data_IF_693433227385
#
_entry.id   IF_693433227385
#
_cell.length_a   1.000
_cell.length_b   1.000
_cell.length_c   1.000
_cell.angle_alpha   90.00
_cell.angle_beta   90.00
_cell.angle_gamma   90.00
#
_symmetry.space_group_name_H-M   'P 1'
#
loop_
_entity.id
_entity.type
_entity.pdbx_description
1 polymer ?
#
# COMPACT_ATOMS: atom_id res chain seq x y z
N UNK A 1 -24.83 16.24 -21.22
CA UNK A 1 -24.14 17.05 -20.06
C UNK A 1 -22.91 16.74 -20.27
N UNK A 2 -21.96 18.08 -20.73
CA UNK A 2 -20.43 17.18 -20.74
C UNK A 2 -19.41 17.30 -19.66
N UNK A 3 -19.43 15.44 -19.17
CA UNK A 3 -18.35 15.76 -17.79
C UNK A 3 -16.84 16.12 -18.27
N UNK A 4 -16.42 17.21 -17.48
CA UNK A 4 -15.64 17.97 -17.30
C UNK A 4 -14.27 16.89 -17.29
N UNK A 5 -13.37 16.89 -18.43
CA UNK A 5 -11.67 16.18 -18.12
C UNK A 5 -11.20 16.32 -17.37
N UNK A 6 -11.34 17.00 -16.14
CA UNK A 6 -10.66 16.73 -15.29
C UNK A 6 -10.28 15.40 -14.38
N UNK A 7 -11.00 14.69 -14.60
CA UNK A 7 -10.98 13.31 -14.00
C UNK A 7 -10.28 12.15 -14.58
N UNK A 8 -9.69 12.63 -15.62
CA UNK A 8 -9.12 11.37 -16.99
C UNK A 8 -7.65 10.56 -16.11
N UNK A 9 -6.92 11.41 -15.50
CA UNK A 9 -5.75 11.05 -14.99
C UNK A 9 -5.62 10.56 -13.04
N UNK A 10 -6.04 11.34 -12.51
CA UNK A 10 -6.51 10.82 -11.46
C UNK A 10 -7.35 9.67 -11.48
N UNK A 11 -8.06 9.14 -12.72
CA UNK A 11 -8.45 7.78 -13.01
C UNK A 11 -7.61 7.30 -13.63
N UNK A 12 -6.40 7.05 -13.87
CA UNK A 12 -5.27 6.61 -14.34
C UNK A 12 -4.35 5.79 -13.27
N UNK A 13 -4.18 6.55 -12.13
CA UNK A 13 -4.51 6.09 -10.76
C UNK A 13 -5.32 5.71 -9.64
N UNK A 14 -6.59 6.40 -9.66
CA UNK A 14 -7.61 6.04 -9.03
C UNK A 14 -9.26 5.43 -10.26
N UNK A 15 -9.07 5.42 -11.28
CA UNK A 15 -10.78 5.28 -11.62
C UNK A 15 -10.65 4.01 -12.26
N UNK A 16 -10.76 3.08 -11.31
CA UNK A 16 -11.45 1.35 -11.77
C UNK A 16 -12.68 1.17 -10.84
N UNK A 17 -13.26 2.12 -10.34
CA UNK A 17 -14.42 2.00 -9.47
C UNK A 17 -15.68 2.88 -9.83
N UNK A 18 -16.18 2.95 -10.82
CA UNK A 18 -17.31 3.48 -11.37
C UNK A 18 -18.11 2.79 -12.45
N UNK A 19 -18.29 1.37 -12.31
CA UNK A 19 -19.79 0.72 -12.64
C UNK A 19 -19.90 0.32 -12.16
N UNK A 20 -20.62 0.04 -11.00
CA UNK A 20 -21.65 -1.20 -9.69
C UNK A 20 -21.59 -0.04 -7.92
N UNK A 21 -22.00 0.96 -8.37
CA UNK A 21 -21.59 1.69 -6.70
C UNK A 21 -23.57 1.93 -6.57
N UNK A 22 -24.75 0.50 -6.66
CA UNK A 22 -25.50 0.97 -5.64
C UNK A 22 -24.77 1.50 -4.27
N UNK A 23 -25.93 3.33 -4.15
CA UNK A 23 -25.54 3.51 -3.02
C UNK A 23 -25.84 2.74 -1.40
N UNK A 24 -24.91 2.29 -0.94
CA UNK A 24 -24.81 2.13 0.44
C UNK A 24 -25.23 3.12 1.70
N UNK A 25 -26.18 3.63 2.58
CA UNK A 25 -26.31 4.35 2.92
C UNK A 25 -25.97 3.68 4.65
N UNK A 26 -25.08 4.13 5.63
CA UNK A 26 -24.92 3.79 6.94
C UNK A 26 -26.56 3.60 7.85
N UNK A 27 -27.55 2.37 7.95
CA UNK A 27 -28.69 2.53 8.91
C UNK A 27 -28.29 2.35 10.01
N UNK A 28 -28.03 2.55 10.96
CA UNK A 28 -27.87 2.46 12.60
C UNK A 28 -28.60 1.42 12.87
N UNK A 29 -27.47 0.42 13.60
CA UNK A 29 -28.19 -0.58 14.38
C UNK A 29 -28.45 -0.27 16.02
N UNK A 30 -29.35 -0.30 16.02
CA UNK A 30 -29.82 -0.48 17.45
C UNK A 30 -30.56 -1.37 17.65
N UNK A 31 -29.71 -2.21 18.95
CA UNK A 31 -30.13 -3.28 19.63
C UNK A 31 -31.45 -3.73 19.87
N UNK A 32 -32.26 -4.92 18.98
CA UNK A 32 -33.09 -5.76 19.91
C UNK A 32 -32.51 -6.78 20.69
N UNK A 33 -32.99 -6.93 21.89
CA UNK A 33 -32.87 -8.42 22.74
C UNK A 33 -33.85 -9.23 22.11
N UNK A 34 -33.41 -10.11 21.72
CA UNK A 34 -34.10 -11.60 21.49
C UNK A 34 -33.61 -12.58 22.33
N UNK A 35 -34.06 -12.64 23.64
CA UNK A 35 -33.95 -13.72 24.90
C UNK A 35 -34.14 -15.42 23.95
N UNK A 36 -33.46 -16.41 23.64
CA UNK A 36 -34.13 -17.48 23.74
C UNK A 36 -32.72 -18.07 24.20
N UNK A 37 -32.80 -19.49 25.15
CA UNK A 37 -32.00 -20.34 25.71
C UNK A 37 -31.66 -21.37 24.53
N UNK A 38 -30.49 -21.07 24.04
CA UNK A 38 -29.85 -23.07 23.71
C UNK A 38 -28.64 -23.10 24.07
N UNK A 39 -28.50 -24.51 25.01
CA UNK A 39 -27.45 -24.89 25.06
C UNK A 39 -26.20 -25.06 24.91
N UNK A 40 -25.44 -24.55 25.49
CA UNK A 40 -23.93 -24.73 24.47
C UNK A 40 -22.93 -25.98 23.61
N UNK A 41 -22.65 -25.34 22.64
CA UNK A 41 -21.40 -25.89 22.21
C UNK A 41 -20.53 -24.95 21.99
N UNK A 42 -19.68 -25.26 22.60
CA UNK A 42 -18.33 -24.60 22.54
C UNK A 42 -17.39 -24.51 21.04
N UNK A 43 -17.38 -23.42 20.69
CA UNK A 43 -17.03 -22.57 19.14
C UNK A 43 -15.75 -23.02 18.79
N UNK A 44 -14.91 -24.41 19.50
CA UNK A 44 -13.47 -24.43 19.20
C UNK A 44 -13.43 -26.21 18.42
N UNK A 45 -14.70 -26.43 17.97
CA UNK A 45 -14.76 -27.89 17.61
C UNK A 45 -15.62 -27.59 16.26
N UNK A 46 -15.85 -26.65 15.59
CA UNK A 46 -16.55 -26.42 14.29
C UNK A 46 -15.51 -26.12 13.58
N UNK A 47 -14.02 -25.98 13.71
CA UNK A 47 -13.10 -25.63 12.60
C UNK A 47 -12.03 -26.50 12.07
N UNK A 48 -12.25 -27.80 12.36
CA UNK A 48 -11.58 -29.29 12.31
C UNK A 48 -11.60 -29.40 10.72
N UNK A 49 -13.11 -29.79 10.26
CA UNK A 49 -13.38 -30.73 9.22
C UNK A 49 -14.66 -30.43 7.79
N UNK A 50 -13.86 -29.13 7.30
CA UNK A 50 -15.11 -28.77 5.78
C UNK A 50 -13.77 -28.32 5.41
N UNK A 51 -13.49 -29.13 4.04
CA UNK A 51 -12.46 -28.84 2.89
C UNK A 51 -13.37 -27.86 2.36
N UNK A 52 -12.82 -26.33 2.02
CA UNK A 52 -13.18 -25.19 1.69
C UNK A 52 -13.54 -25.63 -0.02
N UNK A 53 -12.99 -26.38 -0.02
CA UNK A 53 -13.55 -26.82 -1.67
C UNK A 53 -14.62 -26.90 -1.85
N UNK A 54 -15.42 -27.69 -0.94
CA UNK A 54 -17.37 -27.43 -1.34
C UNK A 54 -18.09 -27.63 -0.41
N UNK A 55 -17.90 -26.17 -0.20
CA UNK A 55 -19.38 -25.47 0.46
C UNK A 55 -20.33 -25.34 -0.57
N UNK A 56 -21.12 -25.93 -0.71
CA UNK A 56 -22.52 -26.00 -0.89
C UNK A 56 -23.25 -24.63 -0.94
N UNK A 57 -23.66 -23.96 -1.75
CA UNK A 57 -24.53 -23.00 -2.14
C UNK A 57 -25.86 -23.01 -0.22
N UNK A 58 -26.29 -24.12 0.00
CA UNK A 58 -27.15 -24.36 1.09
C UNK A 58 -26.39 -23.93 2.25
N UNK A 59 -25.13 -24.51 2.47
CA UNK A 59 -24.11 -24.09 4.05
C UNK A 59 -23.79 -22.83 4.06
N UNK A 60 -23.15 -22.36 2.77
CA UNK A 60 -23.26 -20.45 2.78
C UNK A 60 -24.36 -19.98 3.24
N UNK A 61 -25.23 -20.01 2.42
CA UNK A 61 -27.07 -19.32 3.26
C UNK A 61 -27.40 -19.48 4.58
N UNK A 62 -26.80 -21.26 4.77
CA UNK A 62 -27.02 -21.41 6.67
C UNK A 62 -26.19 -20.82 7.13
N UNK A 63 -24.71 -20.26 6.52
CA UNK A 63 -23.56 -19.49 7.71
C UNK A 63 -24.45 -18.29 7.31
N UNK A 64 -24.52 -17.58 6.26
CA UNK A 64 -24.43 -15.96 6.19
C UNK A 64 -25.97 -15.55 6.20
N UNK A 65 -27.10 -16.16 5.95
CA UNK A 65 -28.42 -16.38 6.37
C UNK A 65 -28.74 -15.41 5.64
N UNK A 66 -28.30 -15.37 4.24
CA UNK A 66 -28.66 -14.43 2.96
C UNK A 66 -28.85 -15.09 1.55
N UNK A 67 -30.11 -15.34 1.23
CA UNK A 67 -30.24 -16.16 -0.35
C UNK A 67 -29.42 -15.16 -1.28
N UNK A 68 -28.39 -15.61 -2.23
CA UNK A 68 -27.58 -15.12 -3.32
C UNK A 68 -28.14 -15.94 -4.53
N UNK A 69 -28.30 -15.25 -5.70
CA UNK A 69 -28.41 -15.92 -6.76
C UNK A 69 -27.15 -16.88 -7.35
N UNK A 70 -27.41 -17.73 -8.03
CA UNK A 70 -25.66 -18.23 -8.40
C UNK A 70 -24.36 -17.28 -9.00
N UNK A 71 -24.91 -16.59 -9.71
CA UNK A 71 -23.89 -15.94 -10.47
C UNK A 71 -22.97 -15.11 -9.15
N UNK A 72 -24.05 -14.14 -8.23
CA UNK A 72 -23.81 -13.75 -6.97
C UNK A 72 -22.49 -14.42 -6.28
N UNK A 73 -23.08 -15.11 -5.75
CA UNK A 73 -22.48 -16.63 -5.03
C UNK A 73 -21.16 -16.98 -5.54
N UNK A 74 -21.16 -17.29 -6.89
CA UNK A 74 -19.76 -17.50 -7.61
C UNK A 74 -18.77 -16.51 -7.34
N UNK A 75 -19.25 -15.19 -7.93
CA UNK A 75 -18.43 -14.32 -7.72
C UNK A 75 -18.06 -13.72 -6.19
N UNK A 76 -18.56 -14.02 -5.16
CA UNK A 76 -18.53 -13.78 -3.86
C UNK A 76 -17.76 -15.12 -3.43
N UNK A 77 -17.90 -16.57 -3.79
CA UNK A 77 -16.98 -17.10 -3.76
C UNK A 77 -15.18 -17.26 -4.29
N UNK A 78 -15.89 -16.97 -5.50
CA UNK A 78 -14.14 -16.47 -6.10
C UNK A 78 -13.16 -15.40 -5.62
N UNK A 79 -13.91 -14.57 -5.25
CA UNK A 79 -13.11 -13.15 -4.31
C UNK A 79 -13.03 -13.42 -2.64
N UNK A 80 -13.51 -14.62 -2.04
CA UNK A 80 -13.30 -15.22 -0.43
C UNK A 80 -12.82 -16.78 -0.67
N UNK A 81 -12.82 -17.34 -1.38
CA UNK A 81 -12.40 -18.80 -1.67
C UNK A 81 -10.98 -18.63 -2.29
N UNK A 82 -10.37 -19.19 -1.07
CA UNK A 82 -9.42 -19.54 -1.47
C UNK A 82 -8.79 -20.39 -2.62
N UNK A 83 -7.88 -20.32 -2.92
CA UNK A 83 -6.63 -20.24 -2.91
C UNK A 83 -5.97 -21.60 -3.98
N UNK A 84 -5.14 -21.59 -4.64
CA UNK A 84 -4.72 -22.56 -5.16
C UNK A 84 -3.74 -23.37 -3.99
N UNK A 85 -3.90 -24.23 -3.95
CA UNK A 85 -2.43 -25.02 -3.13
C UNK A 85 -1.42 -24.92 -3.43
N UNK A 86 -1.36 -24.75 -4.91
CA UNK A 86 -0.15 -24.84 -5.21
C UNK A 86 0.41 -23.41 -5.09
N UNK A 87 0.12 -22.23 -4.94
CA UNK A 87 0.23 -21.24 -4.07
C UNK A 87 1.33 -21.52 -2.93
N UNK A 88 0.70 -22.46 -2.04
CA UNK A 88 1.05 -22.42 -0.59
C UNK A 88 2.27 -23.32 -0.52
N UNK A 89 2.22 -24.23 -1.40
CA UNK A 89 3.16 -25.28 -1.80
C UNK A 89 4.67 -24.38 -2.14
N UNK A 90 4.31 -23.66 -3.05
CA UNK A 90 5.56 -23.44 -3.65
C UNK A 90 6.09 -22.28 -2.28
N UNK A 91 5.41 -21.41 -1.86
CA UNK A 91 6.20 -20.44 -0.94
C UNK A 91 6.36 -21.33 0.32
N UNK A 92 5.89 -22.29 0.70
CA UNK A 92 6.46 -23.47 1.63
C UNK A 92 8.00 -23.52 0.97
N UNK A 93 8.22 -24.21 -0.16
CA UNK A 93 8.77 -24.49 -0.82
C UNK A 93 10.48 -23.71 -0.89
N UNK A 94 10.17 -22.24 -0.80
CA UNK A 94 11.57 -21.44 -0.59
C UNK A 94 11.40 -20.62 0.84
N UNK A 95 10.56 -21.52 1.93
CA UNK A 95 10.50 -20.15 3.09
C UNK A 95 12.25 -20.64 4.01
N UNK A 96 13.22 -21.31 3.28
CA UNK A 96 14.59 -21.54 4.02
C UNK A 96 15.16 -19.76 3.45
N UNK A 97 15.08 -19.48 2.12
CA UNK A 97 15.81 -18.62 1.68
C UNK A 97 15.10 -17.37 2.35
N UNK A 98 13.75 -17.24 2.64
CA UNK A 98 13.08 -15.79 3.08
C UNK A 98 13.59 -15.65 4.74
N UNK A 99 14.42 -17.03 5.48
CA UNK A 99 14.92 -16.67 6.73
C UNK A 99 16.64 -16.02 5.81
N UNK A 100 17.12 -16.54 5.30
CA UNK A 100 18.00 -15.68 4.73
C UNK A 100 18.43 -14.35 4.39
N UNK A 101 16.52 -14.05 4.31
CA UNK A 101 16.85 -12.38 3.61
C UNK A 101 15.95 -11.87 5.22
N UNK A 102 15.29 -12.47 5.96
CA UNK A 102 15.79 -12.02 7.36
C UNK A 102 17.09 -11.32 7.91
N UNK A 103 17.89 -12.23 7.77
CA UNK A 103 19.19 -11.75 8.83
C UNK A 103 20.04 -10.78 7.57
N UNK A 104 19.44 -10.34 5.91
CA UNK A 104 20.70 -10.49 4.97
C UNK A 104 19.96 -8.76 4.54
N UNK A 105 18.28 -8.75 4.66
CA UNK A 105 18.41 -7.61 4.55
C UNK A 105 17.53 -6.29 5.48
N UNK A 106 16.71 -7.40 6.58
CA UNK A 106 16.51 -6.61 7.52
C UNK A 106 17.04 -6.34 8.57
N UNK A 107 17.36 -5.03 9.32
CA UNK A 107 18.33 -4.42 10.08
C UNK A 107 18.03 -5.24 11.12
N UNK A 108 19.29 -5.98 12.23
CA UNK A 108 19.02 -6.25 13.60
C UNK A 108 18.88 -5.13 14.36
N UNK A 109 17.56 -5.57 15.49
CA UNK A 109 17.23 -4.62 16.31
C UNK A 109 18.43 -4.45 17.31
N UNK A 110 18.07 -2.95 17.64
CA UNK A 110 18.92 -2.84 19.04
C UNK A 110 20.02 -1.57 18.66
N UNK A 111 21.04 -1.75 18.83
CA UNK A 111 22.09 -0.64 18.30
C UNK A 111 22.95 -0.39 16.72
N UNK A 112 22.24 -1.51 16.33
CA UNK A 112 22.77 -1.29 14.63
C UNK A 112 21.64 -0.91 13.68
N UNK A 113 20.34 -1.10 14.43
CA UNK A 113 19.32 -0.44 13.95
C UNK A 113 19.30 1.23 14.21
N UNK A 114 18.98 2.03 13.27
CA UNK A 114 18.64 3.05 13.45
C UNK A 114 17.16 3.63 14.38
N UNK A 115 17.02 5.00 14.77
CA UNK A 115 15.94 5.12 15.65
C UNK A 115 15.83 6.64 14.93
N UNK A 116 14.28 7.00 14.87
CA UNK A 116 13.86 8.38 14.71
C UNK A 116 14.71 9.66 15.51
N UNK A 117 15.15 8.90 16.71
CA UNK A 117 15.94 10.16 17.05
C UNK A 117 17.02 10.76 16.29
N UNK A 118 17.73 9.77 15.95
CA UNK A 118 19.18 9.34 15.38
C UNK A 118 19.00 10.58 14.27
N UNK A 119 17.90 11.02 13.74
CA UNK A 119 17.57 12.16 12.67
C UNK A 119 16.88 13.66 13.17
N UNK A 120 16.71 13.70 14.28
CA UNK A 120 15.85 14.54 14.96
C UNK A 120 16.60 15.82 15.84
N UNK A 121 16.41 16.72 16.53
CA UNK A 121 17.09 17.41 17.60
C UNK A 121 17.10 16.45 18.65
N UNK A 122 18.19 16.05 19.49
CA UNK A 122 18.37 15.24 20.82
C UNK A 122 17.91 16.19 21.66
N UNK A 123 16.63 16.01 22.29
CA UNK A 123 15.88 16.85 24.12
C UNK A 123 17.84 16.78 25.07
N UNK A 124 18.72 16.41 24.84
CA UNK A 124 19.42 15.90 26.04
C UNK A 124 21.22 16.98 25.48
N UNK A 125 20.91 17.50 24.55
CA UNK A 125 21.76 18.64 24.17
C UNK A 125 21.67 19.75 24.50
N UNK A 126 22.39 20.59 25.27
CA UNK A 126 22.57 21.99 25.43
C UNK A 126 21.89 23.11 24.89
N UNK A 127 21.90 22.63 23.03
CA UNK A 127 21.59 23.20 22.37
C UNK A 127 20.63 23.06 21.78
N UNK A 128 19.71 21.74 22.16
CA UNK A 128 18.50 21.27 21.60
C UNK A 128 17.03 21.90 21.01
N UNK A 129 16.83 23.43 21.86
CA UNK A 129 16.29 24.24 21.41
C UNK A 129 16.24 25.06 20.42
N UNK A 130 17.91 25.59 20.04
CA UNK A 130 18.21 26.12 19.26
C UNK A 130 17.94 24.88 18.16
N UNK A 131 18.46 23.77 18.15
CA UNK A 131 18.30 22.65 16.88
C UNK A 131 16.94 22.82 16.08
N UNK A 132 15.81 22.78 17.47
CA UNK A 132 14.67 22.95 16.83
C UNK A 132 13.90 24.16 16.22
N UNK A 133 14.91 25.50 16.34
CA UNK A 133 14.12 27.23 15.82
C UNK A 133 15.13 26.56 14.55
N UNK A 134 16.46 26.24 14.24
CA UNK A 134 16.71 25.48 12.80
C UNK A 134 16.01 25.10 12.05
N UNK A 135 15.59 23.88 12.87
CA UNK A 135 15.01 23.01 11.98
C UNK A 135 13.49 23.58 11.59
N UNK A 136 12.65 24.72 12.18
CA UNK A 136 11.51 25.35 11.74
C UNK A 136 11.87 26.06 10.68
N UNK A 137 12.64 26.76 11.02
CA UNK A 137 13.46 28.42 9.86
C UNK A 137 13.38 27.46 8.83
N UNK A 138 14.36 26.17 8.55
CA UNK A 138 14.43 25.54 7.46
C UNK A 138 12.98 24.91 6.92
N UNK A 139 12.17 24.90 7.56
CA UNK A 139 10.64 24.17 7.21
C UNK A 139 9.90 25.23 6.73
N UNK A 140 10.07 26.18 7.62
CA UNK A 140 9.49 27.88 7.11
C UNK A 140 9.66 28.43 5.50
N UNK A 141 11.04 27.77 5.27
CA UNK A 141 11.34 28.15 4.04
C UNK A 141 10.74 27.40 2.89
N UNK A 142 10.43 26.35 3.17
CA UNK A 142 9.73 25.14 2.02
C UNK A 142 8.17 25.48 1.78
N UNK A 143 8.30 25.06 0.69
CA UNK A 143 7.06 25.29 0.02
C UNK A 143 5.44 24.55 0.73
N UNK A 144 4.07 24.87 0.82
CA UNK A 144 3.33 24.24 1.58
C UNK A 144 2.99 23.20 0.52
N UNK A 145 3.07 22.79 -0.72
CA UNK A 145 2.77 21.34 -1.77
C UNK A 145 3.62 20.83 -1.38
N UNK A 146 5.51 20.98 -1.04
CA UNK A 146 5.84 19.76 -0.27
C UNK A 146 5.53 19.05 1.22
N UNK A 147 4.57 19.99 2.08
CA UNK A 147 4.41 19.52 3.21
C UNK A 147 3.12 18.85 3.04
N UNK A 148 2.25 18.91 1.89
CA UNK A 148 0.91 18.68 1.30
C UNK A 148 1.72 16.85 0.93
N UNK A 149 2.53 16.99 0.54
CA UNK A 149 3.09 15.53 -0.10
C UNK A 149 3.57 14.80 0.91
N UNK A 150 4.00 15.51 1.88
CA UNK A 150 5.21 15.11 3.03
C UNK A 150 4.16 14.52 4.16
N UNK A 151 3.51 15.27 4.18
CA UNK A 151 1.81 14.46 5.38
C UNK A 151 1.37 13.40 4.66
N UNK A 152 0.98 13.63 3.42
CA UNK A 152 0.14 11.89 2.29
C UNK A 152 1.24 10.88 2.37
N UNK A 153 2.65 10.93 2.56
CA UNK A 153 3.56 10.14 2.71
C UNK A 153 3.50 9.58 4.05
N UNK A 154 3.52 10.48 5.60
CA UNK A 154 3.77 9.71 6.52
C UNK A 154 2.10 9.47 6.98
N UNK A 155 0.88 9.41 6.52
CA UNK A 155 -0.65 9.30 6.70
C UNK A 155 -0.47 7.94 6.24
N UNK A 156 0.42 7.16 4.94
CA UNK A 156 0.43 6.03 4.39
C UNK A 156 1.32 5.07 5.62
N UNK A 157 2.60 5.76 5.39
CA UNK A 157 3.14 4.89 6.60
C UNK A 157 2.66 4.60 7.93
N UNK A 158 1.75 5.79 8.84
CA UNK A 158 1.02 5.40 9.89
C UNK A 158 -0.26 4.60 9.73
N UNK A 159 -0.34 4.38 8.16
CA UNK A 159 -1.69 2.81 8.10
C UNK A 159 -1.16 1.67 8.44
N UNK A 160 -0.04 1.61 8.71
CA UNK A 160 1.15 -0.12 9.09
C UNK A 160 -0.15 -0.83 9.75
N UNK A 161 -1.23 -0.66 10.63
CA UNK A 161 -1.91 -1.69 11.17
C UNK A 161 -2.88 -2.22 10.56
N UNK A 162 -3.28 -1.53 9.19
CA UNK A 162 -3.91 -2.12 8.24
C UNK A 162 -3.53 -2.90 7.35
N UNK A 163 -1.61 -2.94 6.99
CA UNK A 163 -1.25 -3.48 6.57
C UNK A 163 -0.86 -4.91 6.47
N UNK A 164 -0.33 -4.92 8.25
CA UNK A 164 -0.08 -6.02 9.03
C UNK A 164 -1.09 -7.08 9.35
N UNK A 165 -2.37 -6.20 9.73
CA UNK A 165 -3.43 -6.60 9.26
C UNK A 165 -3.80 -7.86 7.90
N UNK A 166 -3.54 -7.06 6.61
CA UNK A 166 -3.86 -7.11 5.63
C UNK A 166 -2.67 -8.70 5.63
N UNK A 167 -1.09 -8.74 5.45
CA UNK A 167 -0.03 -9.49 5.56
C UNK A 167 -0.48 -10.98 6.79
N UNK A 168 -1.15 -10.61 7.82
CA UNK A 168 -1.80 -12.18 8.21
C UNK A 168 -2.90 -12.55 7.87
N UNK A 169 -3.21 -12.09 6.68
CA UNK A 169 -4.38 -13.05 6.14
C UNK A 169 -4.13 -13.96 4.76
N UNK A 170 -2.25 -13.41 4.42
CA UNK A 170 -1.96 -14.33 3.05
C UNK A 170 -1.48 -16.49 4.19
N UNK A 171 -1.84 -17.08 3.21
CA UNK A 171 -2.28 -18.00 3.28
C UNK A 171 -0.44 -18.89 3.32
N UNK A 172 -0.02 -19.38 4.44
CA UNK A 172 1.23 -19.82 4.21
C UNK A 172 2.24 -19.12 5.08
N UNK A 173 1.80 -17.73 4.76
CA UNK A 173 2.66 -16.66 5.14
C UNK A 173 1.97 -15.92 6.58
N UNK A 174 0.75 -16.42 6.97
CA UNK A 174 0.29 -15.64 8.48
C UNK A 174 0.94 -16.26 9.67
N UNK A 175 1.05 -15.47 10.97
CA UNK A 175 1.36 -14.94 12.28
C UNK A 175 -0.09 -15.94 12.99
N UNK A 176 -0.50 -17.11 13.51
CA UNK A 176 -2.34 -16.82 13.81
C UNK A 176 -2.01 -16.56 15.21
N UNK A 177 -1.01 -16.60 15.44
CA UNK A 177 -0.72 -16.91 17.37
C UNK A 177 0.06 -15.17 17.54
N UNK A 178 0.61 -14.46 16.35
CA UNK A 178 1.68 -13.29 17.06
C UNK A 178 2.93 -13.40 17.17
N UNK A 179 3.35 -14.89 17.39
CA UNK A 179 4.91 -15.21 17.99
C UNK A 179 5.58 -16.89 17.35
N UNK A 180 5.16 -17.07 16.40
CA UNK A 180 4.92 -18.10 15.06
C UNK A 180 6.40 -17.76 14.83
N UNK A 181 7.19 -19.07 15.26
CA UNK A 181 8.46 -19.03 14.79
C UNK A 181 8.88 -19.44 13.22
N UNK A 182 7.91 -19.06 12.19
CA UNK A 182 8.41 -19.10 11.13
C UNK A 182 8.85 -18.22 9.88
N UNK A 183 9.69 -18.70 8.96
CA UNK A 183 10.67 -17.76 8.09
C UNK A 183 9.23 -16.60 8.03
N UNK A 184 8.41 -16.87 7.27
CA UNK A 184 7.45 -15.27 7.04
C UNK A 184 6.65 -15.26 8.06
N UNK A 185 6.37 -15.10 9.17
CA UNK A 185 6.38 -14.11 10.66
C UNK A 185 7.35 -13.81 11.11
N UNK A 186 8.63 -14.39 11.03
CA UNK A 186 9.61 -13.56 11.26
C UNK A 186 9.99 -12.46 10.27
N UNK A 187 9.95 -12.59 9.14
CA UNK A 187 9.98 -11.27 7.84
C UNK A 187 8.97 -10.83 8.19
N UNK A 188 7.84 -10.69 8.45
CA UNK A 188 6.48 -10.14 8.32
C UNK A 188 6.74 -9.08 9.68
N UNK A 189 6.58 -9.67 11.10
CA UNK A 189 7.22 -8.72 12.12
C UNK A 189 8.57 -8.07 11.62
N UNK A 190 9.61 -8.13 11.17
CA UNK A 190 10.64 -7.82 11.05
C UNK A 190 10.30 -6.69 10.16
N UNK A 191 10.29 -6.96 9.23
CA UNK A 191 9.34 -6.05 8.21
C UNK A 191 8.76 -4.75 8.91
N UNK A 192 7.82 -5.15 9.52
CA UNK A 192 6.72 -4.32 10.31
C UNK A 192 7.42 -3.62 11.39
N UNK A 193 8.41 -3.97 12.21
CA UNK A 193 9.09 -3.20 13.25
C UNK A 193 10.35 -1.83 12.31
N UNK A 194 10.58 -2.06 10.90
CA UNK A 194 11.29 -1.39 10.15
C UNK A 194 10.50 -0.30 9.73
N UNK A 195 9.21 -0.60 8.69
CA UNK A 195 8.50 0.42 8.73
C UNK A 195 7.52 1.55 9.65
N UNK A 196 7.48 0.67 10.83
CA UNK A 196 7.18 1.45 11.97
C UNK A 196 7.79 2.93 12.38
N UNK A 197 8.80 2.50 11.89
CA UNK A 197 10.06 3.36 12.25
C UNK A 197 9.83 4.95 10.92
N UNK A 198 9.55 4.61 10.22
CA UNK A 198 9.12 5.68 8.58
C UNK A 198 8.00 6.38 9.26
N UNK A 199 6.89 6.29 9.85
CA UNK A 199 6.01 6.89 10.13
C UNK A 199 5.91 7.60 11.29
N UNK A 200 6.95 6.92 12.25
CA UNK A 200 7.22 7.76 13.48
C UNK A 200 7.92 8.86 13.40
N UNK A 201 9.33 8.60 12.53
CA UNK A 201 9.84 9.93 12.58
C UNK A 201 9.27 10.82 11.49
N UNK A 202 8.67 10.69 10.03
CA UNK A 202 7.92 11.63 9.14
C UNK A 202 6.68 12.18 10.85
N UNK A 203 5.86 11.67 11.31
CA UNK A 203 5.44 12.72 12.38
C UNK A 203 5.94 13.45 13.32
N UNK A 204 7.39 13.04 14.31
CA UNK A 204 7.91 13.58 14.46
C UNK A 204 8.32 15.13 13.86
N UNK A 205 9.07 14.61 12.96
CA UNK A 205 9.34 15.39 12.21
C UNK A 205 8.14 16.77 11.56
N UNK A 206 7.42 16.45 11.45
CA UNK A 206 5.93 17.07 11.45
C UNK A 206 5.52 17.95 12.39
N UNK A 207 5.82 17.53 13.43
CA UNK A 207 5.41 17.76 14.42
C UNK A 207 6.15 19.03 15.03
N UNK A 208 7.57 19.02 14.90
CA UNK A 208 8.69 19.76 15.25
C UNK A 208 8.29 20.87 13.95
N UNK A 209 8.49 20.67 13.11
CA UNK A 209 8.05 21.60 12.33
C UNK A 209 7.38 22.94 11.99
N UNK A 210 6.51 22.44 12.94
CA UNK A 210 5.61 23.61 13.29
C UNK A 210 4.67 24.05 11.80
N UNK A 211 4.68 23.66 11.10
CA UNK A 211 4.21 23.64 9.55
C UNK A 211 3.01 23.11 9.40
N UNK A 212 2.37 22.06 9.86
CA UNK A 212 0.85 21.92 9.87
C UNK A 212 0.22 21.22 11.02
N UNK A 213 -1.13 21.04 10.76
CA UNK A 213 -1.89 21.13 12.14
C UNK A 213 -1.92 19.20 11.95
N UNK A 214 -1.17 18.59 13.23
CA UNK A 214 -1.39 17.09 13.71
C UNK A 214 -2.39 17.31 13.98
N UNK A 215 -3.54 17.70 14.58
CA UNK A 215 -4.66 17.01 14.97
C UNK A 215 -5.42 16.79 13.48
N UNK A 216 -5.56 17.61 12.18
CA UNK A 216 -6.33 17.14 11.22
C UNK A 216 -5.64 15.80 10.92
N UNK A 217 -4.02 15.91 10.91
CA UNK A 217 -3.39 15.14 10.29
C UNK A 217 -3.73 13.68 11.02
N UNK A 218 -3.94 13.61 12.69
CA UNK A 218 -4.37 12.34 13.15
C UNK A 218 -5.70 11.99 12.99
N UNK A 219 -6.67 12.99 12.49
CA UNK A 219 -7.74 12.76 12.00
C UNK A 219 -7.66 11.77 10.99
N UNK A 220 -6.75 12.11 9.89
CA UNK A 220 -7.12 11.76 8.42
C UNK A 220 -6.38 10.12 8.88
N UNK A 221 -5.30 9.86 9.62
CA UNK A 221 -4.82 8.60 10.04
C UNK A 221 -5.82 7.14 10.53
N UNK A 222 -6.44 8.20 11.38
CA UNK A 222 -7.21 7.52 12.12
C UNK A 222 -8.60 7.04 11.04
N UNK A 223 -8.54 7.74 10.21
CA UNK A 223 -10.03 7.31 9.05
C UNK A 223 -9.50 6.84 8.02
N UNK A 224 -8.39 6.56 7.51
CA UNK A 224 -7.55 5.60 7.06
C UNK A 224 -7.61 4.29 7.26
N UNK A 225 -6.88 4.09 8.40
CA UNK A 225 -6.85 2.95 9.58
C UNK A 225 -8.37 2.28 9.35
N UNK A 226 -9.49 2.87 9.93
CA UNK A 226 -11.11 2.76 9.78
C UNK A 226 -11.42 2.13 8.72
N UNK A 227 -10.56 2.99 7.55
CA UNK A 227 -11.02 2.20 6.25
C UNK A 227 -10.76 0.48 5.50
N UNK A 228 -9.76 0.50 6.68
CA UNK A 228 -9.22 -0.45 6.34
C UNK A 228 -8.02 -0.68 4.58
N UNK A 229 -7.40 -1.67 4.05
CA UNK A 229 -6.78 -1.93 2.84
C UNK A 229 -7.46 -3.02 2.42
N UNK A 230 -7.32 -2.76 1.26
CA UNK A 230 -7.32 -4.19 0.11
C UNK A 230 -7.29 -4.34 -0.96
N UNK A 231 -5.85 -4.01 -1.58
CA UNK A 231 -5.09 -3.80 -2.71
C UNK A 231 -5.61 -5.56 -4.21
N UNK A 232 -7.10 -5.74 -3.76
CA UNK A 232 -7.04 -7.31 -4.28
C UNK A 232 -6.80 -8.21 -4.04
N UNK A 233 -5.85 -8.43 -2.84
CA UNK A 233 -4.57 -9.37 -2.92
C UNK A 233 -5.19 -10.74 -2.48
N UNK A 234 -6.68 -10.60 -2.11
CA UNK A 234 -7.47 -12.21 -2.55
C UNK A 234 -6.86 -13.25 -1.07
N UNK A 235 -6.33 -12.84 -0.09
CA UNK A 235 -5.30 -13.61 0.82
C UNK A 235 -4.34 -14.64 0.20
N UNK A 236 -3.91 -14.17 -1.45
CA UNK A 236 -3.21 -14.76 -2.23
C UNK A 236 -1.53 -14.10 -2.01
N UNK A 237 -0.30 -14.92 -1.49
CA UNK A 237 0.94 -14.71 -1.52
C UNK A 237 1.61 -14.33 -2.66
N UNK A 238 0.73 -14.49 -3.99
CA UNK A 238 1.82 -14.29 -5.11
C UNK A 238 1.46 -12.67 -5.33
N UNK A 239 0.02 -12.32 -5.18
CA UNK A 239 -0.52 -10.76 -5.35
C UNK A 239 -0.50 -9.98 -4.30
N UNK A 240 0.24 -10.46 -3.17
CA UNK A 240 0.60 -10.27 -1.80
C UNK A 240 2.43 -9.21 -2.54
N UNK A 241 2.96 -10.12 -2.89
CA UNK A 241 4.41 -9.77 -3.26
C UNK A 241 4.35 -8.84 -4.46
N UNK A 242 3.50 -9.40 -5.30
CA UNK A 242 3.82 -8.43 -6.66
C UNK A 242 2.96 -7.06 -6.52
N UNK A 243 2.34 -6.81 -5.53
CA UNK A 243 1.61 -5.42 -4.68
C UNK A 243 2.92 -4.78 -3.93
N UNK A 244 3.38 -5.66 -3.08
CA UNK A 244 4.28 -4.55 -2.58
C UNK A 244 5.43 -4.55 -2.56
N UNK A 245 6.30 -5.78 -3.62
CA UNK A 245 7.30 -4.84 -4.78
C UNK A 245 6.80 -4.07 -5.84
N UNK A 246 5.75 -3.49 -5.91
CA UNK A 246 5.72 -2.59 -6.50
C UNK A 246 5.07 -1.20 -5.51
N UNK A 247 5.00 -1.45 -4.52
CA UNK A 247 4.68 0.03 -3.45
C UNK A 247 5.99 -0.17 -2.57
N UNK A 248 7.07 -0.83 -2.48
CA UNK A 248 8.28 -0.27 -1.71
C UNK A 248 9.33 0.27 -2.89
N UNK A 249 8.58 0.03 -4.29
CA UNK A 249 9.76 0.80 -5.49
C UNK A 249 9.15 2.63 -5.69
N UNK A 250 7.59 2.05 -4.98
CA UNK A 250 7.00 3.50 -5.41
C UNK A 250 6.97 4.69 -4.11
N UNK A 251 7.08 3.95 -3.12
CA UNK A 251 7.61 4.54 -1.73
C UNK A 251 8.93 5.63 -1.67
N UNK A 252 9.88 4.25 -2.06
CA UNK A 252 10.76 4.55 -2.46
C UNK A 252 11.55 5.85 -3.41
N UNK A 253 10.76 5.74 -4.49
CA UNK A 253 10.41 7.06 -5.49
C UNK A 253 9.99 8.16 -4.83
N UNK A 254 8.64 8.15 -3.74
CA UNK A 254 8.74 9.28 -3.31
C UNK A 254 8.96 9.80 -2.51
N UNK A 255 9.41 9.17 -1.75
CA UNK A 255 10.62 9.50 -0.88
C UNK A 255 12.10 10.49 -1.13
N UNK A 256 12.30 9.56 -2.04
CA UNK A 256 13.84 9.87 -2.71
C UNK A 256 13.39 11.57 -3.30
N UNK A 257 12.11 11.65 -3.85
CA UNK A 257 11.49 13.18 -4.21
C UNK A 257 11.55 14.51 -3.26
N UNK A 258 10.68 13.51 -2.87
CA UNK A 258 10.29 14.54 -1.14
C UNK A 258 12.03 14.79 -0.38
N UNK A 259 12.77 14.38 -0.58
CA UNK A 259 14.00 14.74 -0.13
C UNK A 259 15.15 15.36 -1.04
N UNK A 260 14.52 15.25 -2.71
CA UNK A 260 15.24 16.49 -3.56
C UNK A 260 15.18 17.67 -3.49
N UNK A 261 13.18 17.91 -3.30
CA UNK A 261 12.82 18.84 -3.31
C UNK A 261 12.83 19.73 -1.71
N UNK A 262 13.34 19.17 -0.67
CA UNK A 262 13.67 19.40 0.58
C UNK A 262 15.03 20.03 0.79
N UNK A 263 15.69 19.70 -0.03
CA UNK A 263 16.83 19.95 -0.70
C UNK A 263 17.45 21.15 -1.11
N UNK A 264 16.71 21.29 -2.43
CA UNK A 264 16.98 22.67 -3.41
C UNK A 264 15.90 23.74 -2.17
N UNK A 265 14.98 23.78 -1.13
CA UNK A 265 14.36 24.83 -0.22
C UNK A 265 15.81 24.77 0.82
N UNK A 266 16.67 24.09 1.31
CA UNK A 266 17.52 24.31 2.35
C UNK A 266 16.99 23.15 3.82
N UNK A 267 16.33 22.64 3.51
CA UNK A 267 15.90 21.43 4.69
C UNK A 267 16.75 20.25 4.12
N UNK A 268 17.85 20.50 5.02
CA UNK A 268 18.80 19.59 5.03
C UNK A 268 18.43 18.36 6.18
N UNK A 269 17.46 18.64 6.86
CA UNK A 269 17.31 17.40 8.20
C UNK A 269 16.20 16.49 7.33
N UNK A 270 15.42 16.84 6.67
CA UNK A 270 13.96 16.37 6.06
C UNK A 270 14.68 15.76 4.83
N UNK A 271 15.98 16.35 4.11
CA UNK A 271 16.68 15.59 2.99
C UNK A 271 16.91 14.34 3.41
N UNK A 272 18.18 14.40 4.66
CA UNK A 272 18.45 13.30 5.32
C UNK A 272 17.31 12.30 5.70
N UNK A 273 16.45 12.49 6.29
CA UNK A 273 15.07 11.51 6.91
C UNK A 273 14.66 10.91 5.81
N UNK A 274 14.66 11.21 4.72
CA UNK A 274 13.63 11.29 3.43
C UNK A 274 14.86 9.94 2.92
N UNK A 275 16.15 10.60 2.41
CA UNK A 275 17.12 9.45 2.07
C UNK A 275 17.48 8.58 3.45
N UNK A 276 17.05 8.33 4.31
CA UNK A 276 17.24 7.09 5.07
C UNK A 276 16.16 6.16 4.63
N UNK A 277 14.30 6.74 4.77
CA UNK A 277 13.17 6.13 4.78
C UNK A 277 14.25 5.34 3.16
N UNK A 278 14.31 5.98 1.95
CA UNK A 278 13.97 5.70 0.82
C UNK A 278 14.71 4.54 0.76
N UNK A 279 16.32 4.67 1.73
CA UNK A 279 17.48 3.34 1.87
C UNK A 279 16.82 2.17 2.33
N UNK A 280 15.84 2.51 3.09
CA UNK A 280 14.94 1.29 3.80
C UNK A 280 13.74 0.89 2.96
N UNK A 281 12.61 1.29 2.20
CA UNK A 281 12.68 1.22 0.86
C UNK A 281 13.03 -0.22 -0.26
N UNK A 282 14.42 0.63 -0.36
CA UNK A 282 15.00 0.00 -1.25
C UNK A 282 15.39 -1.17 -0.66
N UNK A 283 15.68 -1.56 0.38
CA UNK A 283 16.09 -2.91 0.77
C UNK A 283 14.82 -4.05 0.88
N UNK A 284 13.40 -3.41 1.28
CA UNK A 284 12.31 -4.06 1.06
C UNK A 284 12.09 -4.75 0.09
N UNK A 285 11.98 -3.53 -1.26
CA UNK A 285 12.18 -4.00 -2.53
C UNK A 285 12.71 -5.02 -2.97
N UNK A 286 13.84 -5.17 -2.58
CA UNK A 286 14.91 -6.30 -3.22
C UNK A 286 14.21 -7.79 -2.63
N UNK A 287 13.91 -7.59 -1.57
CA UNK A 287 13.29 -8.96 -0.63
C UNK A 287 12.35 -9.43 -1.40
N UNK A 288 11.02 -8.08 -1.44
CA UNK A 288 10.06 -8.91 -1.96
C UNK A 288 10.12 -9.36 -3.83
N UNK A 289 11.20 -8.60 -4.63
CA UNK A 289 11.03 -8.52 -5.71
C UNK A 289 12.18 -10.12 -6.05
N UNK A 290 12.51 -10.72 -5.34
CA UNK A 290 13.96 -12.00 -5.04
C UNK A 290 12.52 -12.58 -4.52
N UNK A 291 11.20 -12.54 -3.57
CA UNK A 291 10.09 -14.04 -3.53
C UNK A 291 9.40 -13.84 -4.36
N UNK A 292 8.61 -13.10 -5.85
CA UNK A 292 8.87 -13.13 -6.99
C UNK A 292 9.60 -13.93 -7.78
N UNK A 293 10.62 -13.61 -7.63
CA UNK A 293 11.53 -14.74 -8.39
C UNK A 293 11.41 -15.93 -8.60
N UNK A 294 11.61 -16.13 -6.45
CA UNK A 294 11.77 -17.52 -6.55
C UNK A 294 10.02 -17.91 -7.03
N UNK A 295 9.45 -17.31 -7.31
CA UNK A 295 7.70 -18.20 -7.45
C UNK A 295 7.72 -18.52 -9.26
N UNK A 296 8.24 -17.26 -10.05
CA UNK A 296 8.51 -17.38 -11.10
C UNK A 296 9.97 -18.63 -11.88
N UNK A 297 10.65 -19.31 -10.90
CA UNK A 297 11.28 -20.44 -11.01
C UNK A 297 10.63 -21.76 -10.77
N UNK A 298 9.74 -21.56 -9.94
CA UNK A 298 8.33 -22.69 -9.95
C UNK A 298 7.37 -23.14 -10.04
N UNK A 299 6.63 -21.38 -10.63
CA UNK A 299 5.57 -21.40 -10.92
C UNK A 299 5.49 -19.94 -11.82
N UNK A 300 5.71 -20.01 -12.94
CA UNK A 300 5.67 -18.85 -14.00
C UNK A 300 4.55 -18.49 -14.59
N UNK A 301 3.50 -19.49 -14.65
CA UNK A 301 2.52 -19.02 -15.35
C UNK A 301 1.36 -18.58 -13.72
N UNK A 302 1.53 -19.18 -12.87
CA UNK A 302 0.52 -18.75 -11.40
C UNK A 302 1.32 -17.44 -11.34
N UNK A 303 2.21 -17.01 -11.12
CA UNK A 303 2.43 -15.23 -11.16
C UNK A 303 1.89 -14.48 -12.35
N UNK A 304 2.52 -15.03 -13.73
CA UNK A 304 1.73 -14.13 -14.60
C UNK A 304 0.59 -14.47 -14.72
N UNK A 305 -0.45 -15.04 -14.38
CA UNK A 305 -2.17 -15.04 -14.32
C UNK A 305 -2.11 -13.88 -12.91
N UNK A 306 -1.40 -14.09 -11.93
CA UNK A 306 -2.15 -13.15 -11.03
C UNK A 306 -1.34 -11.90 -11.07
N UNK A 307 -0.28 -11.76 -11.79
CA UNK A 307 0.40 -9.97 -12.38
C UNK A 307 -0.57 -9.32 -13.31
N UNK A 308 -0.96 -10.23 -14.18
CA UNK A 308 -1.53 -9.81 -15.05
C UNK A 308 -3.43 -9.02 -14.83
N UNK A 309 -3.97 -10.32 -14.03
CA UNK A 309 -5.39 -10.27 -13.39
C UNK A 309 -5.18 -8.72 -12.36
N UNK A 310 -4.14 -8.49 -11.54
CA UNK A 310 -3.84 -7.55 -11.26
C UNK A 310 -3.58 -6.20 -11.56
N UNK A 311 -3.26 -6.01 -12.73
CA UNK A 311 -2.71 -4.79 -13.51
C UNK A 311 -4.25 -4.67 -14.44
N UNK A 312 -4.95 -5.67 -14.54
CA UNK A 312 -6.44 -5.20 -14.99
C UNK A 312 -6.98 -4.44 -13.99
N UNK A 313 -6.60 -4.63 -13.04
CA UNK A 313 -7.84 -4.21 -11.49
C UNK A 313 -6.75 -2.79 -11.52
N UNK A 314 -5.81 -2.49 -12.02
CA UNK A 314 -4.50 -1.37 -11.66
C UNK A 314 -4.39 -1.86 -10.02
N UNK A 315 -3.38 -0.91 -10.05
CA UNK A 315 -2.41 -1.06 -8.44
C UNK A 315 -2.76 0.09 -7.62
N UNK A 316 -2.99 0.18 -6.81
CA UNK A 316 -3.83 1.47 -6.72
C UNK A 316 -2.87 1.72 -4.56
N UNK A 317 -2.60 3.09 -4.82
CA UNK A 317 -1.63 3.13 -3.69
C UNK A 317 -2.51 3.03 -2.41
N UNK A 318 -1.94 2.91 -1.18
CA UNK A 318 -2.11 2.22 0.32
C UNK A 318 -3.17 3.68 0.44
N UNK A 319 -3.13 4.78 0.29
CA UNK A 319 -3.68 5.91 0.74
C UNK A 319 -4.95 5.99 -0.25
N UNK A 320 -5.72 5.34 -0.71
CA UNK A 320 -6.62 5.71 -1.77
C UNK A 320 -8.15 6.08 -1.11
N UNK A 321 -8.37 5.66 0.13
CA UNK A 321 -9.14 5.10 0.94
C UNK A 321 -9.00 6.47 2.05
N UNK A 322 -7.91 7.66 2.25
CA UNK A 322 -7.97 8.88 2.94
C UNK A 322 -8.65 9.62 2.61
N UNK A 323 -9.42 9.89 4.09
CA UNK A 323 -10.19 11.68 4.01
C UNK A 323 -9.97 11.91 5.64
N UNK A 324 -10.10 13.24 5.78
CA UNK A 324 -10.04 14.09 6.95
C UNK A 324 -11.24 14.20 7.53
N UNK A 325 -12.42 13.39 6.88
CA UNK A 325 -13.83 13.84 7.18
C UNK A 325 -14.99 15.03 6.76
N UNK A 326 -13.93 15.77 5.85
CA UNK A 326 -14.50 16.59 5.38
C UNK A 326 -14.50 16.58 3.48
N UNK A 327 -13.33 16.53 3.09
CA UNK A 327 -13.10 16.36 1.87
C UNK A 327 -13.07 15.08 1.65
N UNK A 328 -13.94 14.95 0.68
CA UNK A 328 -14.16 13.63 0.00
C UNK A 328 -13.76 13.12 -1.07
N UNK A 329 -12.44 14.05 -1.98
CA UNK A 329 -11.28 13.79 -2.85
C UNK A 329 -9.92 14.26 -2.27
N UNK A 330 -10.02 14.06 -1.08
CA UNK A 330 -8.73 14.06 -0.39
C UNK A 330 -7.43 13.71 -0.86
N UNK A 331 -7.52 12.40 -1.49
CA UNK A 331 -6.44 11.78 -2.30
C UNK A 331 -6.38 12.57 -2.91
N UNK A 332 -7.20 12.73 -4.31
CA UNK A 332 -7.04 13.10 -6.00
C UNK A 332 -6.57 14.61 -5.17
N UNK A 333 -6.69 15.60 -4.62
CA UNK A 333 -6.31 16.74 -4.58
C UNK A 333 -5.25 16.33 -3.86
N UNK A 334 -4.31 15.48 -2.92
CA UNK A 334 -3.00 15.34 -2.84
C UNK A 334 -2.17 14.79 -4.29
N UNK A 335 -2.90 13.49 -5.03
CA UNK A 335 -2.40 13.30 -5.87
C UNK A 335 -1.77 14.34 -7.20
N UNK A 336 -2.68 15.30 -7.09
CA UNK A 336 -2.62 16.38 -7.44
C UNK A 336 -1.49 17.23 -7.38
N UNK A 337 -0.98 17.28 -6.22
CA UNK A 337 -0.29 18.17 -5.48
C UNK A 337 1.19 17.24 -5.84
N UNK A 338 1.10 16.30 -5.34
CA UNK A 338 2.32 14.70 -5.52
C UNK A 338 2.73 15.15 -6.69
N UNK A 339 2.00 15.07 -7.94
CA UNK A 339 2.66 14.97 -9.80
C UNK A 339 2.83 16.42 -10.11
N UNK A 340 2.70 17.42 -9.46
CA UNK A 340 2.71 18.92 -9.81
C UNK A 340 4.25 19.14 -9.73
N UNK A 341 4.40 18.59 -8.17
CA UNK A 341 5.78 19.05 -7.49
C UNK A 341 6.55 17.93 -7.93
N UNK A 342 6.31 16.50 -8.78
CA UNK A 342 7.00 15.82 -9.22
C UNK A 342 7.79 15.27 -8.35
N UNK A 343 7.32 14.78 -7.28
CA UNK A 343 7.38 13.93 -5.91
C UNK A 343 6.67 11.94 -6.49
N UNK A 344 5.97 12.01 -7.14
CA UNK A 344 5.15 10.93 -7.99
C UNK A 344 4.36 11.14 -9.17
N UNK A 345 4.52 10.44 -10.19
CA UNK A 345 3.57 11.07 -11.32
C UNK A 345 3.36 9.42 -11.97
N UNK A 346 2.16 9.57 -13.09
CA UNK A 346 1.63 9.43 -14.00
C UNK A 346 3.40 8.25 -14.74
N UNK A 347 4.48 8.89 -15.01
CA UNK A 347 5.58 8.41 -15.47
C UNK A 347 6.09 7.61 -14.41
N UNK A 348 6.49 7.63 -13.34
CA UNK A 348 7.05 6.72 -12.17
C UNK A 348 5.88 5.28 -12.17
N UNK A 349 4.85 5.74 -12.29
CA UNK A 349 3.98 4.43 -12.41
C UNK A 349 4.22 3.73 -13.63
N UNK A 350 4.81 4.26 -14.71
CA UNK A 350 4.93 3.37 -16.01
C UNK A 350 6.15 2.83 -15.26
N UNK A 351 7.05 3.78 -15.22
CA UNK A 351 8.09 2.93 -14.85
C UNK A 351 8.71 2.10 -14.12
N UNK A 352 7.85 2.27 -12.98
CA UNK A 352 8.11 0.97 -11.78
C UNK A 352 7.31 -0.23 -12.66
N UNK A 353 6.33 -0.27 -13.81
CA UNK A 353 6.11 -1.18 -14.47
C UNK A 353 6.96 -1.99 -15.50
N UNK A 354 7.56 -0.62 -16.01
CA UNK A 354 8.55 -1.30 -16.87
C UNK A 354 9.75 -2.27 -15.90
N UNK A 355 10.06 -1.49 -14.85
CA UNK A 355 11.57 -1.87 -13.85
C UNK A 355 10.77 -3.56 -13.40
N UNK A 356 9.92 -3.81 -13.29
CA UNK A 356 9.42 -4.92 -12.58
C UNK A 356 9.19 -5.99 -13.88
N UNK A 357 8.78 -5.45 -15.17
CA UNK A 357 8.94 -6.65 -16.27
C UNK A 357 10.34 -6.64 -16.65
N UNK A 358 10.94 -5.67 -16.68
CA UNK A 358 12.94 -5.72 -17.19
C UNK A 358 13.58 -7.07 -15.86
N UNK A 359 13.43 -6.70 -14.72
CA UNK A 359 13.82 -7.45 -13.77
C UNK A 359 13.51 -8.77 -13.30
N UNK A 360 12.16 -8.91 -13.80
CA UNK A 360 11.63 -10.69 -14.05
C UNK A 360 12.19 -11.19 -15.00
N UNK A 361 12.76 -9.78 -15.87
CA UNK A 361 12.88 -10.75 -17.58
C UNK A 361 11.53 -11.72 -18.11
N UNK A 362 10.33 -11.07 -17.98
CA UNK A 362 9.19 -11.48 -17.66
C UNK A 362 8.84 -11.61 -19.61
N UNK A 363 9.89 -11.04 -20.34
CA UNK A 363 9.92 -11.34 -22.10
C UNK A 363 10.29 -12.70 -22.78
N UNK A 364 11.57 -13.04 -21.68
CA UNK A 364 12.59 -14.12 -21.80
C UNK A 364 11.80 -15.36 -21.11
N UNK A 365 11.00 -15.56 -20.48
CA UNK A 365 10.07 -16.80 -19.68
C UNK A 365 9.68 -17.42 -20.62
N UNK A 366 10.09 -18.92 -20.58
CA UNK A 366 9.54 -20.22 -21.51
C UNK A 366 9.22 -21.36 -20.79
N UNK A 367 8.64 -22.46 -21.91
CA UNK A 367 7.71 -23.48 -21.11
C UNK A 367 6.37 -23.25 -20.66
N UNK A 368 6.10 -22.00 -20.75
CA UNK A 368 4.72 -21.84 -20.30
C UNK A 368 3.25 -22.27 -21.11
N UNK A 369 2.25 -22.44 -20.25
CA UNK A 369 1.20 -22.92 -20.93
C UNK A 369 0.22 -21.90 -22.22
N UNK A 370 -0.62 -21.85 -22.53
CA UNK A 370 -1.21 -20.72 -23.79
C UNK A 370 -1.70 -19.93 -23.08
N UNK A 371 -2.36 -19.75 -21.94
CA UNK A 371 -2.76 -18.66 -20.79
C UNK A 371 -1.40 -17.99 -20.74
N UNK A 372 -0.22 -18.68 -19.80
CA UNK A 372 0.89 -17.79 -19.42
C UNK A 372 1.15 -17.70 -20.63
N UNK A 373 1.38 -17.78 -22.05
CA UNK A 373 2.16 -16.58 -22.87
C UNK A 373 1.46 -15.92 -23.17
N UNK A 374 -0.31 -15.91 -23.18
CA UNK A 374 -1.40 -14.46 -23.38
C UNK A 374 -0.92 -13.63 -22.18
N UNK A 375 -0.32 -14.10 -21.09
CA UNK A 375 -0.72 -13.11 -19.75
C UNK A 375 1.06 -12.28 -19.71
N UNK A 376 1.72 -13.26 -20.08
CA UNK A 376 3.02 -12.49 -20.12
C UNK A 376 3.25 -11.48 -21.92
N UNK A 377 2.28 -11.79 -23.13
CA UNK A 377 2.06 -10.79 -23.97
C UNK A 377 1.37 -9.52 -23.68
N UNK A 378 0.59 -9.69 -22.69
CA UNK A 378 -0.45 -8.72 -21.68
C UNK A 378 0.53 -7.67 -21.17
N UNK A 379 1.63 -8.21 -20.10
CA UNK A 379 2.15 -7.55 -19.10
C UNK A 379 3.06 -6.69 -20.38
N UNK A 380 4.20 -7.57 -20.74
CA UNK A 380 4.99 -6.64 -21.45
C UNK A 380 4.89 -5.63 -22.32
N UNK A 381 3.50 -4.93 -23.02
CA UNK A 381 3.02 -4.68 -23.42
C UNK A 381 2.60 -3.31 -22.61
N UNK A 382 2.37 -3.69 -21.21
CA UNK A 382 1.60 -2.79 -20.23
C UNK A 382 3.15 -1.42 -20.22
N UNK A 383 3.85 -1.61 -20.02
CA UNK A 383 5.22 -0.61 -19.93
C UNK A 383 5.02 0.75 -20.94
N UNK A 384 4.93 0.43 -22.00
CA UNK A 384 4.28 0.97 -23.33
C UNK A 384 3.28 2.03 -23.11
N UNK A 385 2.27 1.40 -23.15
CA UNK A 385 0.60 1.66 -22.94
C UNK A 385 0.69 2.60 -21.42
N UNK A 386 1.25 2.22 -20.18
CA UNK A 386 1.21 2.92 -19.27
C UNK A 386 2.11 4.44 -19.83
N UNK A 387 3.08 4.43 -20.04
CA UNK A 387 3.76 5.51 -20.87
C UNK A 387 2.92 6.83 -21.88
N UNK A 388 2.59 5.79 -22.78
CA UNK A 388 1.58 6.98 -23.74
C UNK A 388 0.36 7.29 -22.90
N UNK A 389 0.10 6.81 -22.15
CA UNK A 389 -1.54 7.28 -21.19
C UNK A 389 -0.94 8.15 -20.32
N UNK A 390 0.07 8.92 -19.72
CA UNK A 390 0.87 9.16 -18.88
C UNK A 390 1.79 10.37 -19.82
N UNK A 391 2.05 10.43 -20.83
CA UNK A 391 2.87 11.69 -21.90
C UNK A 391 1.44 12.35 -22.30
N UNK A 392 0.33 11.34 -22.74
CA UNK A 392 -1.14 12.47 -23.00
C UNK A 392 -1.53 13.03 -21.90
N UNK A 393 -1.59 12.34 -20.95
CA UNK A 393 -2.35 13.07 -19.90
C UNK A 393 -1.56 14.10 -19.26
N UNK A 394 -0.22 14.45 -19.33
CA UNK A 394 0.38 15.69 -18.80
C UNK A 394 0.20 16.73 -20.22
N UNK A 395 0.61 16.16 -21.05
CA UNK A 395 0.23 16.86 -22.30
C UNK A 395 -1.27 17.99 -22.35
N UNK A 396 -2.36 17.27 -22.10
CA UNK A 396 -3.49 17.96 -21.80
C UNK A 396 -3.24 19.10 -20.61
N UNK A 397 -2.63 18.52 -19.68
CA UNK A 397 -2.80 19.23 -18.32
C UNK A 397 -1.73 20.65 -18.18
N UNK A 398 -1.02 20.43 -19.38
CA UNK A 398 -0.36 21.82 -19.79
C UNK A 398 -1.05 23.43 -20.04
N UNK A 399 -2.14 22.89 -20.43
CA UNK A 399 -3.04 23.96 -21.21
C UNK A 399 -4.34 24.30 -20.47
N UNK A 400 -4.28 23.83 -18.95
CA UNK A 400 -5.31 24.03 -18.16
C UNK A 400 -4.57 24.67 -16.56
N UNK A 401 -5.04 25.59 -16.33
CA UNK A 401 -4.73 26.41 -14.89
C UNK A 401 -5.36 25.59 -13.93
N UNK A 402 -4.25 25.78 -13.42
CA UNK A 402 -4.44 24.78 -12.12
C UNK A 402 -4.84 25.47 -10.94
N UNK A 403 -6.35 25.13 -10.53
CA UNK A 403 -6.70 25.97 -9.13
C UNK A 403 -6.38 25.33 -7.79
N UNK A 404 -5.49 25.77 -6.99
CA UNK A 404 -4.94 25.76 -5.64
C UNK A 404 -6.20 25.11 -4.50
N UNK A 405 -5.75 24.10 -4.47
CA UNK A 405 -6.88 23.30 -3.09
C UNK A 405 -6.71 23.96 -1.93
N UNK A 406 -7.55 24.16 -0.70
CA UNK A 406 -7.45 24.05 0.51
C UNK A 406 -7.02 22.23 1.34
N UNK A 407 -5.88 22.72 2.22
CA UNK A 407 -5.70 21.24 2.73
C UNK A 407 -5.85 21.14 4.80
N UNK A 408 -6.46 21.02 5.18
CA UNK A 408 -7.03 21.07 6.65
C UNK A 408 -5.54 20.87 7.11
N UNK A 409 -4.89 19.59 6.98
CA UNK A 409 -3.09 19.48 7.06
C UNK A 409 -2.67 20.21 7.35
N UNK A 410 -2.54 21.71 6.53
CA UNK A 410 -1.52 22.88 6.57
C UNK A 410 -2.86 24.00 7.00
N UNK A 411 -3.20 24.24 7.84
CA UNK A 411 -4.16 25.25 8.48
C UNK A 411 -4.95 25.77 7.23
N UNK A 412 -5.75 24.67 6.60
CA UNK A 412 -6.37 24.91 5.30
C UNK A 412 -5.89 26.11 4.19
N UNK A 413 -4.54 26.48 4.25
CA UNK A 413 -3.98 26.44 3.17
C UNK A 413 -4.15 26.19 2.33
N UNK A 414 -3.52 26.98 0.82
CA UNK A 414 -3.76 26.32 -0.65
C UNK A 414 -2.32 25.73 -0.70
N UNK A 415 -2.38 24.93 -0.98
CA UNK A 415 -1.21 23.83 -2.26
C UNK A 415 -1.69 23.62 -3.60
#
# INVERSE_FOLDING_TARGET
MITSPKTALAAVIAASVSSSAGAFTPQSFLAQKATSRTEGRTSSQLASTVDPSVVTKKEYQDICGVDFDDATLTDRLAKTAYLYPKHVEVIDDFAPMVDEMVDKILLETGEKSWQPQDYLPDMADDDWLQNVKDLREAAAGCPDDLFVVLVGDMVTEEALPTYQTLLNTFEGCDDPIGTTDSAWARWSRGWTSEENRHGDLLNKYLYLSGKTDMRAIEVTIQHLITSGFNPGARKDPYRGFLYTSFQERATKISHGNVGKVAKQHGAADLQRICAKIAGDEGRHEKAYQAFCTEILQRDPDGLLMEFGDMMRGQIVMPAELMTDGKDAKLYENFSEVAQRLGVYTALDYADIIEHLVDHWKIGELTGLTSEGEKEQEYICRLPTRYRKLAERSLNKKKDVEYEAQSFSWIFNRKA
#
